data_IF_910513947998
#
_entry.id   IF_910513947998
#
_cell.length_a   1.000
_cell.length_b   1.000
_cell.length_c   1.000
_cell.angle_alpha   90.00
_cell.angle_beta   90.00
_cell.angle_gamma   90.00
#
_symmetry.space_group_name_H-M   'P 1'
#
loop_
_entity.id
_entity.type
_entity.pdbx_description
1 polymer ?
#
# COMPACT_ATOMS: atom_id res chain seq x y z
N UNK A 1 31.26 65.15 5.08
CA UNK A 1 32.97 66.02 5.29
C UNK A 1 33.71 64.59 4.29
N UNK A 2 34.63 64.87 3.71
CA UNK A 2 35.72 64.29 2.76
C UNK A 2 35.18 63.07 2.10
N UNK A 3 34.97 62.77 1.30
CA UNK A 3 35.82 62.55 -0.30
C UNK A 3 37.25 61.79 -0.23
N UNK A 4 37.44 60.76 -1.16
CA UNK A 4 38.69 61.00 -2.22
C UNK A 4 38.33 59.28 -2.14
N UNK A 5 37.94 59.05 -3.89
CA UNK A 5 38.70 59.22 -5.17
C UNK A 5 39.83 58.88 -5.49
N UNK A 6 40.31 57.89 -5.88
CA UNK A 6 41.31 58.08 -7.23
C UNK A 6 42.07 56.19 -7.56
N UNK A 7 41.02 55.83 -8.68
CA UNK A 7 41.57 56.01 -10.28
C UNK A 7 42.66 54.83 -10.43
N UNK A 8 42.57 54.37 -11.37
CA UNK A 8 42.65 54.01 -13.21
C UNK A 8 44.14 52.92 -13.08
N UNK A 9 44.14 51.98 -13.79
CA UNK A 9 45.19 52.03 -14.86
C UNK A 9 45.54 50.19 -15.43
N UNK A 10 44.69 50.08 -16.35
CA UNK A 10 44.43 49.86 -18.15
C UNK A 10 45.98 50.00 -18.66
N UNK A 11 45.92 48.56 -19.40
CA UNK A 11 47.03 48.63 -20.80
C UNK A 11 46.96 47.25 -20.81
N UNK A 12 46.29 45.96 -21.33
CA UNK A 12 46.41 46.47 -22.95
C UNK A 12 47.46 45.59 -23.45
N UNK A 13 47.32 44.25 -24.14
CA UNK A 13 47.46 43.75 -25.94
C UNK A 13 48.79 43.28 -26.01
N UNK A 14 49.17 41.88 -26.47
CA UNK A 14 49.09 41.81 -27.79
C UNK A 14 49.06 39.82 -27.98
N UNK A 15 48.36 39.35 -28.99
CA UNK A 15 48.59 38.71 -30.31
C UNK A 15 49.42 38.18 -30.99
N UNK A 16 49.25 36.98 -31.04
CA UNK A 16 49.91 36.93 -32.72
C UNK A 16 49.70 35.03 -32.88
N UNK A 17 49.20 34.42 -33.64
CA UNK A 17 49.03 33.41 -35.03
C UNK A 17 50.89 32.90 -34.85
N UNK A 18 50.64 31.52 -35.43
CA UNK A 18 50.76 31.07 -36.55
C UNK A 18 51.04 29.43 -37.01
N UNK A 19 50.14 28.62 -37.36
CA UNK A 19 50.67 27.80 -38.39
C UNK A 19 51.67 26.65 -38.04
N UNK A 20 51.53 26.00 -38.68
CA UNK A 20 51.11 24.91 -40.18
C UNK A 20 52.04 23.65 -40.12
N UNK A 21 51.71 22.68 -40.72
CA UNK A 21 52.06 21.43 -41.10
C UNK A 21 53.31 20.47 -40.97
N UNK A 22 52.37 19.35 -41.51
CA UNK A 22 53.35 17.81 -42.26
C UNK A 22 53.75 16.52 -41.35
N UNK A 23 52.59 15.83 -41.34
CA UNK A 23 53.03 14.74 -42.22
C UNK A 23 54.40 13.66 -42.19
N UNK A 24 54.43 12.83 -41.16
CA UNK A 24 54.93 11.51 -42.47
C UNK A 24 54.73 10.32 -41.17
N UNK A 25 54.26 9.34 -42.07
CA UNK A 25 54.05 7.60 -42.20
C UNK A 25 55.16 6.59 -41.72
N UNK A 26 55.46 5.63 -40.54
CA UNK A 26 55.57 4.19 -41.39
C UNK A 26 55.60 3.30 -40.00
N UNK A 27 54.36 2.93 -40.39
CA UNK A 27 54.37 1.14 -40.24
C UNK A 27 55.46 0.45 -39.32
N UNK A 28 54.78 -0.37 -38.57
CA UNK A 28 53.98 -2.12 -38.58
C UNK A 28 54.10 -2.70 -37.36
N UNK A 29 53.19 -3.10 -37.15
CA UNK A 29 52.62 -4.60 -36.65
C UNK A 29 53.16 -4.80 -35.16
N UNK A 30 52.51 -5.98 -34.79
CA UNK A 30 51.22 -6.16 -34.23
C UNK A 30 51.81 -6.76 -32.58
N UNK A 31 51.12 -6.12 -31.38
CA UNK A 31 51.16 -6.58 -30.10
C UNK A 31 49.53 -7.12 -29.52
N UNK A 32 49.36 -8.68 -29.39
CA UNK A 32 48.49 -8.68 -28.65
C UNK A 32 47.33 -7.88 -27.57
N UNK A 33 46.47 -7.34 -27.88
CA UNK A 33 45.71 -6.68 -26.92
C UNK A 33 44.59 -7.57 -26.13
N UNK A 34 45.01 -7.64 -25.08
CA UNK A 34 43.83 -8.48 -24.48
C UNK A 34 42.57 -7.56 -23.66
N UNK A 35 41.78 -7.62 -24.20
CA UNK A 35 40.70 -6.90 -24.27
C UNK A 35 39.86 -7.50 -22.78
N UNK A 36 40.18 -6.03 -21.32
CA UNK A 36 39.88 -6.29 -20.54
C UNK A 36 38.74 -5.75 -20.41
N UNK A 37 37.34 -5.92 -20.70
CA UNK A 37 35.94 -5.39 -20.69
C UNK A 37 35.70 -4.48 -19.67
N UNK A 38 35.79 -3.63 -19.44
CA UNK A 38 35.31 -2.11 -18.19
C UNK A 38 33.94 -2.75 -18.38
N UNK A 39 33.37 -3.10 -17.21
CA UNK A 39 31.73 -3.17 -17.20
C UNK A 39 31.81 -1.42 -16.84
N UNK A 40 31.34 -0.69 -17.91
CA UNK A 40 30.78 0.72 -17.45
C UNK A 40 29.60 1.15 -16.60
N UNK A 41 30.21 0.85 -15.79
CA UNK A 41 29.46 2.05 -14.49
C UNK A 41 28.24 2.93 -15.04
N UNK A 42 26.56 2.59 -15.14
CA UNK A 42 26.04 3.38 -15.64
C UNK A 42 26.24 4.72 -14.84
N UNK A 43 26.51 5.91 -15.09
CA UNK A 43 26.51 7.13 -14.72
C UNK A 43 24.95 7.83 -14.20
N UNK A 44 24.90 8.13 -12.91
CA UNK A 44 23.67 8.88 -12.38
C UNK A 44 22.53 9.92 -13.34
N UNK A 45 22.14 9.09 -14.53
CA UNK A 45 21.30 9.96 -15.60
C UNK A 45 19.72 10.12 -14.51
N UNK A 46 19.32 11.04 -14.33
CA UNK A 46 17.97 11.69 -13.86
C UNK A 46 17.34 11.55 -15.32
N UNK A 47 16.24 11.39 -15.54
CA UNK A 47 15.19 11.85 -16.82
C UNK A 47 15.29 13.08 -16.87
N UNK A 48 15.55 13.26 -18.20
CA UNK A 48 15.23 14.87 -18.25
C UNK A 48 14.18 14.99 -18.16
N UNK A 49 14.15 16.06 -17.51
CA UNK A 49 12.50 16.73 -17.37
C UNK A 49 11.81 17.48 -18.58
N UNK A 50 12.49 17.65 -19.20
CA UNK A 50 11.65 17.80 -20.49
C UNK A 50 10.93 16.98 -21.23
N UNK A 51 11.07 16.07 -21.09
CA UNK A 51 10.45 14.88 -22.09
C UNK A 51 9.09 14.34 -20.67
N UNK A 52 7.90 13.97 -21.80
CA UNK A 52 7.64 13.44 -20.65
C UNK A 52 7.21 11.94 -20.30
N UNK A 53 7.43 12.00 -18.93
CA UNK A 53 7.65 10.52 -18.19
C UNK A 53 6.58 9.55 -19.04
N UNK A 54 7.17 8.61 -18.75
CA UNK A 54 6.87 7.28 -19.58
C UNK A 54 6.99 5.84 -18.93
N UNK A 55 6.64 5.52 -18.12
CA UNK A 55 6.82 4.23 -17.31
C UNK A 55 7.76 3.21 -18.44
N UNK A 56 7.04 2.82 -19.64
CA UNK A 56 7.28 2.18 -20.33
C UNK A 56 9.10 1.99 -21.13
N UNK A 57 9.50 3.09 -20.94
CA UNK A 57 10.77 3.76 -21.04
C UNK A 57 11.76 2.93 -19.97
N UNK A 58 11.38 2.81 -18.74
CA UNK A 58 12.34 2.12 -17.66
C UNK A 58 12.24 0.61 -17.92
N UNK A 59 13.39 -0.15 -18.43
CA UNK A 59 13.50 -1.13 -18.14
C UNK A 59 13.75 -2.60 -16.85
N UNK A 60 12.72 -3.55 -17.23
CA UNK A 60 12.55 -4.32 -16.09
C UNK A 60 13.98 -4.61 -15.56
N UNK A 61 14.11 -4.63 -14.11
CA UNK A 61 14.89 -4.88 -12.96
C UNK A 61 15.12 -6.69 -13.09
N UNK A 62 16.07 -7.37 -13.17
CA UNK A 62 16.45 -8.51 -13.28
C UNK A 62 16.59 -9.51 -12.05
N UNK A 63 17.00 -8.34 -10.95
CA UNK A 63 17.25 -8.58 -9.67
C UNK A 63 16.10 -9.18 -8.38
N UNK A 64 16.56 -10.01 -7.87
CA UNK A 64 15.42 -10.20 -6.71
C UNK A 64 15.62 -9.47 -5.75
N UNK A 65 14.32 -8.81 -5.40
CA UNK A 65 14.17 -7.79 -4.63
C UNK A 65 13.67 -8.19 -3.30
N UNK A 66 13.64 -9.28 -3.36
CA UNK A 66 12.77 -9.98 -2.02
C UNK A 66 11.23 -9.26 -1.67
N UNK A 67 10.63 -9.39 -0.57
CA UNK A 67 9.66 -9.23 -0.46
C UNK A 67 8.74 -7.92 0.62
N UNK A 68 8.09 -7.74 0.00
CA UNK A 68 7.42 -6.41 0.42
C UNK A 68 7.99 -5.71 1.95
N UNK A 69 8.57 -4.42 2.53
CA UNK A 69 8.64 -3.75 1.45
C UNK A 69 9.58 -3.41 1.09
N UNK A 70 10.49 -4.78 0.38
CA UNK A 70 11.49 -4.39 -0.06
C UNK A 70 13.06 -4.25 0.17
N UNK A 71 12.91 -3.24 0.82
CA UNK A 71 14.24 -2.32 1.43
C UNK A 71 14.52 -2.87 2.90
N UNK A 72 15.49 -3.18 3.46
CA UNK A 72 15.75 -3.65 4.44
C UNK A 72 16.71 -2.02 4.67
N UNK A 73 16.28 -1.63 6.32
CA UNK A 73 17.55 0.09 6.63
C UNK A 73 18.68 -0.43 6.55
N UNK A 74 19.11 0.76 6.25
CA UNK A 74 20.63 0.52 6.38
C UNK A 74 21.00 0.16 8.14
N UNK A 75 22.13 -0.58 8.44
CA UNK A 75 22.66 -1.05 9.61
C UNK A 75 22.29 0.31 10.90
N UNK A 76 21.83 -0.04 12.25
CA UNK A 76 21.81 1.36 13.12
C UNK A 76 20.70 1.90 12.84
N UNK A 77 19.85 2.02 11.53
CA UNK A 77 18.63 2.79 11.78
C UNK A 77 17.64 1.66 11.74
N UNK A 78 16.18 2.86 11.86
CA UNK A 78 15.11 1.66 12.54
C UNK A 78 14.13 2.74 11.77
N UNK A 79 12.68 1.84 11.40
CA UNK A 79 11.75 2.81 11.34
C UNK A 79 10.94 3.32 12.60
N UNK A 80 10.86 4.01 13.05
CA UNK A 80 9.93 4.98 14.27
C UNK A 80 8.69 4.22 14.24
N UNK A 81 7.95 4.30 15.49
CA UNK A 81 6.56 3.49 15.77
C UNK A 81 5.89 4.48 15.49
N UNK A 82 4.72 3.79 14.50
CA UNK A 82 3.71 4.37 13.79
C UNK A 82 3.97 4.69 12.44
N UNK A 83 4.83 3.64 12.11
CA UNK A 83 5.46 2.92 10.46
C UNK A 83 3.93 2.79 10.12
N UNK A 84 3.45 3.01 8.65
CA UNK A 84 2.10 2.75 7.90
C UNK A 84 2.50 1.59 7.19
N UNK A 85 1.50 0.86 7.18
CA UNK A 85 1.87 -0.66 6.65
C UNK A 85 0.74 -1.18 6.02
N UNK A 86 0.02 -0.65 4.47
CA UNK A 86 -1.42 -0.91 4.41
C UNK A 86 -1.36 -1.94 2.98
N UNK A 87 -2.48 -2.89 2.93
CA UNK A 87 -2.46 -3.61 1.50
C UNK A 87 -2.90 -3.14 1.15
N UNK A 88 -3.65 -2.22 0.76
CA UNK A 88 -3.81 -1.21 -0.33
C UNK A 88 -4.23 0.49 -0.01
N UNK A 89 -3.66 1.50 -0.58
CA UNK A 89 -3.72 3.02 -0.33
C UNK A 89 -3.01 3.50 -1.03
N UNK A 90 -3.24 5.00 -1.05
CA UNK A 90 -2.62 5.93 -2.40
C UNK A 90 -1.02 6.76 -1.52
N UNK A 91 -0.13 6.92 -2.05
CA UNK A 91 0.67 7.42 -2.16
C UNK A 91 1.16 8.55 -3.11
N UNK A 92 1.93 9.96 -2.74
CA UNK A 92 2.06 10.89 -3.94
C UNK A 92 3.58 10.77 -4.54
N UNK A 93 4.33 11.14 -5.34
CA UNK A 93 5.15 10.41 -5.79
C UNK A 93 5.87 12.09 -7.09
N UNK A 94 6.98 12.56 -6.70
CA UNK A 94 7.13 13.70 -7.65
C UNK A 94 7.32 13.11 -9.10
N UNK A 95 6.59 13.29 -10.15
CA UNK A 95 6.83 13.09 -11.63
C UNK A 95 7.30 14.60 -12.36
N UNK A 96 8.38 14.65 -12.85
CA UNK A 96 8.45 16.54 -13.23
C UNK A 96 8.00 17.52 -12.21
N UNK A 97 8.12 17.22 -10.92
CA UNK A 97 8.33 17.66 -9.91
C UNK A 97 6.84 17.97 -9.56
N UNK A 98 5.98 17.30 -9.69
CA UNK A 98 4.12 17.19 -9.58
C UNK A 98 4.26 15.79 -8.83
N UNK A 99 3.54 16.09 -7.94
CA UNK A 99 3.13 15.10 -6.99
C UNK A 99 1.87 13.98 -7.33
N UNK A 100 2.45 12.72 -7.92
CA UNK A 100 1.04 12.01 -9.34
C UNK A 100 0.98 11.34 -7.75
N UNK A 101 -0.42 11.07 -8.01
CA UNK A 101 -0.79 9.78 -7.31
C UNK A 101 -0.74 8.32 -7.36
N UNK A 102 -0.38 7.38 -6.55
CA UNK A 102 0.00 6.14 -6.98
C UNK A 102 -0.79 4.78 -5.77
N UNK A 103 -1.62 3.97 -6.34
CA UNK A 103 -2.28 2.97 -5.27
C UNK A 103 -1.62 1.88 -6.03
N UNK A 104 -1.82 1.03 -4.25
CA UNK A 104 -1.36 -0.47 -4.14
C UNK A 104 -0.81 -0.68 -2.68
N UNK A 105 -0.10 -1.79 -2.40
CA UNK A 105 0.35 -1.99 -1.41
C UNK A 105 1.12 -1.13 -0.76
N UNK A 106 1.40 -0.66 0.24
CA UNK A 106 2.40 1.08 0.81
C UNK A 106 2.55 0.97 2.44
N UNK A 107 4.29 1.80 1.95
CA UNK A 107 4.76 1.74 3.53
C UNK A 107 5.16 2.37 3.60
N UNK A 108 4.88 3.73 4.65
CA UNK A 108 5.92 5.23 5.15
C UNK A 108 5.94 5.03 6.50
N UNK A 109 7.37 5.49 6.61
CA UNK A 109 8.29 5.49 7.79
C UNK A 109 9.25 6.96 7.59
N UNK A 110 9.19 7.12 9.27
CA UNK A 110 9.88 7.79 9.95
C UNK A 110 10.84 6.77 9.85
N UNK A 111 12.00 7.53 9.68
CA UNK A 111 13.86 6.81 9.55
C UNK A 111 14.27 7.68 11.11
N UNK A 112 14.59 6.96 12.04
CA UNK A 112 16.15 7.63 12.73
C UNK A 112 16.97 6.64 13.47
N UNK A 113 17.48 7.11 13.75
CA UNK A 113 18.95 5.78 14.68
C UNK A 113 18.53 4.71 15.68
N UNK A 114 18.94 3.82 15.69
CA UNK A 114 18.39 3.00 16.77
C UNK A 114 19.29 3.38 18.21
N UNK A 115 18.47 3.38 19.09
CA UNK A 115 18.92 3.31 19.90
C UNK A 115 20.23 2.96 20.91
N UNK A 116 20.84 4.30 20.78
CA UNK A 116 22.55 4.18 21.21
C UNK A 116 23.47 4.39 19.54
N UNK A 117 22.83 4.67 18.50
CA UNK A 117 23.50 5.01 17.29
C UNK A 117 23.33 6.45 17.56
N UNK A 118 23.91 6.94 16.07
CA UNK A 118 24.06 8.33 15.90
C UNK A 118 23.21 8.16 13.86
N UNK A 119 22.19 9.25 13.82
CA UNK A 119 22.03 9.29 13.04
C UNK A 119 22.35 10.20 12.17
N UNK A 120 23.12 9.36 10.70
CA UNK A 120 23.65 10.01 9.82
C UNK A 120 22.92 10.44 8.12
N UNK A 121 22.64 11.60 7.67
CA UNK A 121 22.04 11.98 7.20
C UNK A 121 22.42 11.38 5.25
N UNK A 122 23.69 11.30 5.24
CA UNK A 122 24.86 11.32 4.43
C UNK A 122 24.62 9.71 4.39
N UNK A 123 24.61 9.05 5.48
CA UNK A 123 25.13 7.25 5.71
C UNK A 123 23.37 6.77 4.80
N UNK A 124 22.39 7.37 5.65
CA UNK A 124 21.38 7.01 5.05
C UNK A 124 21.04 6.99 3.59
N UNK A 125 21.01 8.68 3.35
CA UNK A 125 20.86 8.78 1.37
C UNK A 125 21.94 7.63 0.63
N UNK A 126 23.21 7.62 0.98
CA UNK A 126 23.96 6.92 -0.39
C UNK A 126 23.89 5.45 0.62
N UNK A 127 23.47 4.65 1.37
CA UNK A 127 23.09 3.50 1.16
C UNK A 127 21.57 3.45 0.43
N UNK A 128 20.76 4.18 0.56
CA UNK A 128 19.60 3.81 0.21
C UNK A 128 20.05 3.88 -1.65
N UNK A 129 20.08 5.11 -1.80
CA UNK A 129 20.62 5.46 -3.59
C UNK A 129 21.78 4.36 -4.02
N UNK A 130 22.84 3.85 -3.41
CA UNK A 130 23.25 2.61 -3.75
C UNK A 130 22.68 1.23 -4.00
N UNK A 131 21.74 0.57 -2.55
CA UNK A 131 21.23 -0.34 -2.84
C UNK A 131 19.99 -0.13 -4.27
N UNK A 132 19.08 0.62 -4.17
CA UNK A 132 18.37 0.98 -4.86
C UNK A 132 18.93 0.91 -6.78
N UNK A 133 20.20 1.95 -7.16
CA UNK A 133 21.12 1.54 -8.23
C UNK A 133 21.08 0.09 -8.16
N UNK A 134 21.71 -0.80 -7.18
CA UNK A 134 22.03 -2.02 -7.41
C UNK A 134 21.45 -3.03 -7.76
N UNK A 135 19.89 -2.33 -7.31
CA UNK A 135 18.77 -3.69 -7.77
C UNK A 135 17.88 -3.32 -9.10
N UNK A 136 18.63 -2.50 -10.00
CA UNK A 136 18.57 -1.73 -11.05
C UNK A 136 17.12 -0.49 -10.96
N UNK A 137 17.38 0.07 -9.61
CA UNK A 137 15.71 1.39 -9.61
C UNK A 137 16.68 2.24 -10.64
N UNK A 138 15.46 3.26 -11.35
CA UNK A 138 15.64 4.26 -11.93
C UNK A 138 15.60 5.50 -11.26
N UNK A 139 16.51 6.41 -11.09
CA UNK A 139 15.80 7.80 -10.44
C UNK A 139 15.35 8.48 -11.55
N UNK A 140 14.13 8.78 -10.80
CA UNK A 140 13.10 9.77 -11.66
C UNK A 140 13.20 11.01 -10.90
N UNK A 141 13.68 11.58 -10.32
CA UNK A 141 12.75 12.59 -9.52
C UNK A 141 14.26 13.08 -8.43
N UNK A 142 15.00 14.04 -8.34
CA UNK A 142 15.87 14.19 -7.33
C UNK A 142 15.55 15.81 -7.24
N UNK A 143 15.04 16.53 -6.34
CA UNK A 143 14.85 18.27 -6.02
C UNK A 143 13.81 17.85 -4.93
N UNK A 144 13.43 19.69 -5.26
CA UNK A 144 12.32 19.79 -4.05
C UNK A 144 11.20 20.41 -5.44
N UNK A 145 9.94 20.64 -4.71
CA UNK A 145 8.28 20.60 -5.16
C UNK A 145 8.34 22.70 -4.88
N UNK A 146 7.44 22.73 -5.96
CA UNK A 146 7.11 24.21 -5.80
C UNK A 146 5.85 24.11 -4.32
N UNK A 147 5.98 25.23 -3.78
CA UNK A 147 5.01 25.65 -2.65
C UNK A 147 3.74 25.50 -3.02
N UNK A 148 3.01 25.74 -4.39
CA UNK A 148 1.97 25.78 -4.93
C UNK A 148 1.86 24.11 -5.08
N UNK A 149 2.48 23.57 -5.29
CA UNK A 149 2.38 21.83 -5.42
C UNK A 149 2.45 21.14 -4.22
N UNK A 150 3.14 21.87 -3.20
CA UNK A 150 2.83 21.03 -2.11
C UNK A 150 1.50 21.37 -1.06
N UNK A 151 1.25 22.62 -1.39
CA UNK A 151 -0.44 22.92 -0.82
C UNK A 151 -1.32 22.39 -1.64
N UNK A 152 -1.33 21.90 -3.01
CA UNK A 152 -2.26 21.24 -3.82
C UNK A 152 -2.10 19.83 -3.45
N UNK A 153 -1.17 19.14 -3.21
CA UNK A 153 -1.10 17.31 -3.19
C UNK A 153 -1.82 17.32 -1.64
N UNK A 154 -1.71 18.25 -0.79
CA UNK A 154 -1.95 18.25 0.79
C UNK A 154 -3.44 18.05 0.90
N UNK A 155 -3.86 18.82 0.19
CA UNK A 155 -5.33 18.81 0.21
C UNK A 155 -6.08 17.19 -0.32
N UNK A 156 -5.16 16.44 -1.08
CA UNK A 156 -5.60 15.05 -1.67
C UNK A 156 -5.02 14.26 -0.97
N UNK A 157 -4.08 14.37 -0.01
CA UNK A 157 -3.08 13.29 0.48
C UNK A 157 -4.31 12.48 1.83
N UNK A 158 -5.20 11.57 1.89
CA UNK A 158 -5.13 10.90 3.15
C UNK A 158 -4.30 10.82 4.12
N UNK A 159 -3.32 10.54 3.77
CA UNK A 159 -2.27 10.24 5.16
C UNK A 159 -1.50 11.45 5.36
N UNK A 160 -1.82 12.51 5.25
CA UNK A 160 -1.56 13.73 5.41
C UNK A 160 -1.25 13.88 6.66
N UNK A 161 0.29 14.30 7.11
CA UNK A 161 0.91 14.52 8.13
C UNK A 161 0.97 13.23 9.28
N UNK A 162 0.54 11.75 8.70
CA UNK A 162 1.19 10.61 8.91
C UNK A 162 2.52 10.27 9.19
N UNK A 163 3.33 9.07 9.41
CA UNK A 163 4.67 8.75 9.41
C UNK A 163 5.10 8.65 8.12
N UNK A 164 6.04 9.10 7.63
CA UNK A 164 6.29 9.17 6.43
C UNK A 164 6.51 10.54 5.33
N UNK A 165 5.20 11.36 6.03
CA UNK A 165 4.74 12.58 5.20
C UNK A 165 6.32 13.17 4.78
N UNK A 166 5.91 13.64 3.60
CA UNK A 166 6.57 14.26 3.24
C UNK A 166 6.58 15.99 2.74
N UNK A 167 6.91 16.75 4.37
CA UNK A 167 6.12 17.61 5.13
C UNK A 167 6.49 18.76 4.75
N UNK A 168 7.53 19.10 3.78
CA UNK A 168 7.83 20.52 3.44
C UNK A 168 8.42 20.77 2.07
N UNK A 169 7.83 21.55 1.23
CA UNK A 169 7.92 21.75 0.21
C UNK A 169 9.70 22.11 -0.50
N UNK A 170 10.36 22.18 0.40
CA UNK A 170 11.71 22.66 0.12
C UNK A 170 12.79 21.61 0.91
N UNK A 171 12.05 20.20 1.06
CA UNK A 171 12.89 18.69 1.40
C UNK A 171 13.12 18.65 -0.31
N UNK A 172 14.62 17.92 -0.33
CA UNK A 172 14.95 17.34 -1.31
C UNK A 172 14.90 15.97 -0.95
N UNK A 173 13.33 15.67 -2.49
CA UNK A 173 13.50 14.42 -2.56
C UNK A 173 13.52 13.68 -3.64
N UNK A 174 13.88 12.06 -2.94
CA UNK A 174 14.71 11.54 -4.23
C UNK A 174 14.20 10.35 -4.01
N UNK A 175 13.18 9.98 -5.59
CA UNK A 175 12.29 9.19 -6.21
C UNK A 175 12.99 8.31 -7.58
N UNK A 176 12.51 6.95 -7.08
CA UNK A 176 13.41 6.04 -7.90
C UNK A 176 11.98 4.57 -8.35
N UNK A 177 11.96 4.16 -9.32
CA UNK A 177 11.49 3.36 -9.87
C UNK A 177 12.12 2.21 -10.11
N UNK A 178 11.43 0.73 -9.78
CA UNK A 178 11.69 -0.66 -10.13
C UNK A 178 10.60 -1.01 -10.89
N UNK A 179 10.78 -1.11 -11.95
CA UNK A 179 10.44 -2.31 -12.61
C UNK A 179 10.23 -4.09 -12.72
N UNK A 180 9.37 -4.71 -12.30
CA UNK A 180 9.46 -6.30 -12.09
C UNK A 180 8.45 -6.89 -12.89
N UNK A 181 8.99 -8.03 -13.45
CA UNK A 181 8.23 -8.65 -14.16
C UNK A 181 7.27 -9.74 -13.17
N UNK A 182 7.62 -10.04 -12.07
CA UNK A 182 6.75 -10.71 -11.32
C UNK A 182 5.89 -9.79 -10.14
N UNK A 183 6.70 -8.60 -9.85
CA UNK A 183 6.14 -8.01 -8.58
C UNK A 183 5.14 -6.29 -9.02
N UNK A 184 5.78 -6.01 -10.43
CA UNK A 184 4.84 -5.08 -10.88
C UNK A 184 6.17 -4.04 -10.85
N UNK A 185 5.08 -2.39 -10.38
CA UNK A 185 5.88 -1.32 -10.78
C UNK A 185 5.98 -1.02 -8.97
N UNK A 186 7.17 -0.58 -8.74
CA UNK A 186 7.23 -0.46 -7.82
C UNK A 186 7.92 1.27 -6.94
N UNK A 187 7.14 1.61 -6.76
CA UNK A 187 7.47 3.39 -6.51
C UNK A 187 8.46 3.96 -4.91
N UNK A 188 9.15 4.21 -5.06
CA UNK A 188 10.38 4.42 -3.53
C UNK A 188 10.87 5.94 -3.87
N UNK A 189 10.47 6.59 -2.64
CA UNK A 189 10.97 7.94 -2.32
C UNK A 189 11.23 8.15 -0.82
N UNK A 190 12.38 9.27 -0.87
CA UNK A 190 12.68 9.18 0.12
C UNK A 190 13.51 10.50 0.81
N UNK A 191 13.18 11.38 1.76
CA UNK A 191 14.11 12.54 1.66
C UNK A 191 14.59 12.10 3.27
N UNK A 192 15.68 13.28 4.29
CA UNK A 192 16.39 13.19 4.82
C UNK A 192 16.75 14.47 5.39
N UNK A 193 17.33 14.95 6.51
CA UNK A 193 17.88 15.91 7.08
C UNK A 193 18.49 15.11 8.33
N UNK A 194 19.12 16.24 9.04
CA UNK A 194 19.86 16.02 10.20
C UNK A 194 19.33 15.39 11.13
N UNK A 195 18.06 15.34 11.11
CA UNK A 195 17.22 14.89 12.57
C UNK A 195 16.60 13.59 12.21
N UNK A 196 16.59 13.15 11.15
CA UNK A 196 16.54 11.83 10.48
C UNK A 196 15.97 11.98 8.88
N UNK A 197 15.03 10.94 8.60
CA UNK A 197 14.88 10.32 7.48
C UNK A 197 13.52 10.37 6.91
N UNK A 198 12.87 10.17 5.89
CA UNK A 198 11.18 9.73 5.91
C UNK A 198 11.65 8.82 4.22
N UNK A 199 10.72 7.27 4.27
CA UNK A 199 10.68 6.99 3.23
C UNK A 199 9.29 5.98 2.76
N UNK A 200 8.86 6.49 1.72
CA UNK A 200 7.61 5.67 1.14
C UNK A 200 7.68 4.61 0.07
N UNK A 201 7.11 3.09 0.20
CA UNK A 201 7.02 2.55 -1.03
C UNK A 201 6.13 2.08 -0.97
N UNK A 202 5.38 2.13 -2.40
CA UNK A 202 4.30 1.50 -3.11
C UNK A 202 4.27 0.20 -4.20
N UNK A 203 4.07 -0.73 -4.12
CA UNK A 203 4.15 -1.65 -4.70
C UNK A 203 2.67 -1.49 -5.72
N UNK A 204 2.27 -0.94 -6.98
CA UNK A 204 1.57 -0.74 -7.47
C UNK A 204 0.84 -1.72 -7.67
N UNK A 205 -1.15 -1.81 -7.69
CA UNK A 205 -2.09 -3.07 -7.52
C UNK A 205 -2.78 -2.36 -8.04
N UNK A 206 -3.60 -3.16 -8.51
CA UNK A 206 -5.33 -2.50 -9.31
C UNK A 206 -6.17 -3.07 -8.69
N UNK A 207 -6.82 -2.22 -7.58
CA UNK A 207 -7.57 -1.91 -7.16
C UNK A 207 -8.83 -3.26 -7.19
N UNK A 208 -8.55 -4.24 -5.99
CA UNK A 208 -9.63 -5.38 -6.07
C UNK A 208 -10.75 -5.13 -5.47
N UNK A 209 -12.21 -5.32 -5.45
CA UNK A 209 -13.58 -5.02 -4.76
C UNK A 209 -13.95 -6.34 -4.52
N UNK A 210 -13.19 -6.36 -3.36
CA UNK A 210 -13.84 -7.84 -2.50
C UNK A 210 -15.06 -8.15 -1.97
N UNK A 211 -16.06 -6.56 -1.72
CA UNK A 211 -17.27 -6.76 -1.77
C UNK A 211 -18.10 -7.97 -2.12
N UNK A 212 -18.39 -8.76 -2.09
CA UNK A 212 -19.38 -9.35 -2.84
C UNK A 212 -21.05 -9.26 -2.11
N UNK A 213 -21.72 -9.40 -3.23
CA UNK A 213 -23.32 -9.84 -2.85
C UNK A 213 -23.14 -11.15 -2.60
N UNK A 214 -24.03 -11.40 -0.94
CA UNK A 214 -24.24 -13.03 -0.30
C UNK A 214 -25.21 -13.47 -1.81
N UNK A 215 -25.15 -14.31 -2.29
CA UNK A 215 -25.46 -15.76 -2.81
C UNK A 215 -25.72 -17.14 -2.42
N UNK A 216 -26.54 -17.62 -3.30
CA UNK A 216 -26.93 -18.98 -2.77
C UNK A 216 -26.01 -20.01 -3.21
N UNK A 217 -25.19 -19.63 -3.90
CA UNK A 217 -23.97 -20.42 -4.45
C UNK A 217 -23.13 -20.28 -3.49
N UNK A 218 -22.69 -18.89 -2.77
CA UNK A 218 -21.39 -19.20 -2.12
C UNK A 218 -22.07 -19.27 -0.40
N UNK A 219 -22.88 -19.70 -0.58
CA UNK A 219 -23.75 -20.31 1.04
C UNK A 219 -23.18 -21.49 1.37
N UNK A 220 -24.17 -22.12 -0.21
CA UNK A 220 -23.84 -23.57 0.01
C UNK A 220 -22.27 -24.25 -0.42
N UNK A 221 -21.23 -23.11 -1.28
CA UNK A 221 -20.27 -23.56 -1.35
C UNK A 221 -19.47 -23.43 0.44
N UNK A 222 -19.84 -22.40 1.23
CA UNK A 222 -19.25 -22.38 2.48
C UNK A 222 -19.22 -23.70 3.48
N UNK A 223 -21.25 -23.73 3.37
CA UNK A 223 -21.90 -25.12 3.81
C UNK A 223 -20.90 -26.12 3.56
N UNK A 224 -20.76 -26.26 2.40
CA UNK A 224 -20.02 -27.93 1.92
C UNK A 224 -18.87 -27.54 2.90
N UNK A 225 -17.57 -26.75 2.16
CA UNK A 225 -16.18 -26.84 2.53
C UNK A 225 -15.72 -26.62 3.34
N UNK A 226 -16.32 -25.69 4.18
CA UNK A 226 -15.99 -24.74 5.51
C UNK A 226 -16.96 -25.15 6.58
N UNK A 227 -18.30 -26.03 6.03
CA UNK A 227 -19.63 -26.53 7.48
C UNK A 227 -19.77 -25.38 7.74
N UNK A 228 -19.90 -24.21 7.41
CA UNK A 228 -20.20 -22.87 8.02
C UNK A 228 -20.57 -21.30 7.05
N UNK A 229 -21.22 -20.88 6.99
CA UNK A 229 -21.22 -19.54 6.46
C UNK A 229 -21.95 -18.07 7.35
N UNK A 230 -21.07 -17.28 7.47
CA UNK A 230 -20.97 -16.37 7.97
C UNK A 230 -22.18 -15.28 7.13
N UNK A 231 -23.05 -15.22 7.95
CA UNK A 231 -23.61 -13.78 7.16
C UNK A 231 -24.41 -12.58 8.16
N UNK A 232 -24.16 -11.54 7.40
CA UNK A 232 -24.59 -9.68 8.53
C UNK A 232 -25.91 -9.97 7.85
N UNK A 233 -27.15 -10.25 8.96
CA UNK A 233 -28.37 -9.85 8.55
C UNK A 233 -28.85 -8.57 9.02
N UNK A 234 -29.74 -7.63 8.71
CA UNK A 234 -29.65 -6.65 9.04
C UNK A 234 -30.91 -6.64 9.69
N UNK A 235 -31.21 -6.37 11.03
CA UNK A 235 -32.64 -6.13 11.84
C UNK A 235 -32.57 -4.92 12.17
N UNK A 236 -34.20 -4.52 12.53
CA UNK A 236 -34.62 -3.45 13.63
C UNK A 236 -33.96 -2.93 15.10
N UNK A 237 -33.12 -1.68 14.95
CA UNK A 237 -32.65 -2.05 16.17
C UNK A 237 -32.86 -2.18 17.51
N UNK A 238 -32.18 -3.13 18.10
CA UNK A 238 -32.82 -3.78 19.27
C UNK A 238 -33.68 -4.71 19.49
N UNK A 239 -34.38 -5.25 17.59
CA UNK A 239 -35.27 -6.16 17.79
C UNK A 239 -34.96 -7.28 16.40
N UNK A 240 -35.92 -8.31 16.52
CA UNK A 240 -35.78 -9.66 15.65
C UNK A 240 -36.56 -9.23 14.53
N UNK A 241 -37.41 -8.05 13.76
CA UNK A 241 -37.85 -7.74 12.87
C UNK A 241 -36.41 -7.76 11.80
N UNK A 242 -36.70 -8.46 10.87
CA UNK A 242 -35.42 -8.28 9.47
C UNK A 242 -35.88 -7.20 8.61
N UNK A 243 -34.97 -6.68 8.49
CA UNK A 243 -35.38 -5.44 7.43
C UNK A 243 -35.90 -5.97 5.90
N UNK A 244 -35.94 -4.83 5.12
CA UNK A 244 -35.82 -5.33 3.44
C UNK A 244 -34.55 -5.93 3.16
N UNK A 245 -33.17 -5.43 3.44
CA UNK A 245 -31.93 -5.59 2.92
C UNK A 245 -31.72 -7.17 3.46
N UNK A 246 -32.09 -7.56 5.02
CA UNK A 246 -31.92 -8.89 5.64
C UNK A 246 -33.20 -9.70 4.41
N UNK A 247 -33.99 -9.23 4.53
CA UNK A 247 -34.78 -9.87 3.86
C UNK A 247 -34.52 -10.56 2.69
N UNK A 248 -33.35 -10.07 1.60
CA UNK A 248 -32.64 -10.27 0.47
C UNK A 248 -31.43 -11.42 0.30
N UNK A 249 -30.93 -11.26 1.99
CA UNK A 249 -30.13 -11.95 2.24
C UNK A 249 -31.12 -14.09 2.87
N UNK A 250 -31.89 -13.52 3.49
CA UNK A 250 -32.52 -14.85 3.85
C UNK A 250 -33.04 -15.39 2.84
N UNK A 251 -33.30 -14.83 1.57
CA UNK A 251 -33.94 -15.28 0.15
C UNK A 251 -32.96 -16.35 -0.48
N UNK A 252 -31.81 -15.50 -0.46
CA UNK A 252 -30.79 -16.28 -0.86
C UNK A 252 -30.20 -17.68 -0.40
N UNK A 253 -30.40 -17.53 1.55
CA UNK A 253 -30.26 -18.83 1.86
C UNK A 253 -31.19 -20.19 1.63
N UNK A 254 -32.81 -19.23 1.64
CA UNK A 254 -34.04 -20.32 0.49
C UNK A 254 -33.10 -20.48 -0.19
N UNK A 255 -32.98 -19.89 -1.36
CA UNK A 255 -32.44 -21.01 -2.79
C UNK A 255 -31.26 -21.76 -2.18
N UNK A 256 -30.38 -21.53 -1.70
CA UNK A 256 -29.52 -22.36 -1.71
C UNK A 256 -29.61 -24.21 -1.00
N UNK A 257 -30.81 -23.99 0.25
CA UNK A 257 -31.47 -25.19 1.09
C UNK A 257 -32.19 -25.37 -0.11
N UNK A 258 -33.00 -24.69 -0.87
CA UNK A 258 -33.63 -25.98 -1.81
C UNK A 258 -32.99 -26.13 -3.19
N UNK A 259 -31.60 -25.61 -3.16
CA UNK A 259 -30.53 -26.29 -4.43
C UNK A 259 -30.26 -27.92 -3.63
N UNK A 260 -29.94 -27.90 -2.44
CA UNK A 260 -29.40 -28.94 -1.68
C UNK A 260 -30.54 -29.56 -0.51
N UNK A 261 -31.37 -30.42 -1.07
CA UNK A 261 -32.29 -30.91 -0.11
C UNK A 261 -32.24 -31.69 0.94
N UNK A 262 -31.15 -31.64 0.70
CA UNK A 262 -29.99 -32.86 1.92
C UNK A 262 -28.98 -32.75 2.61
N UNK A 263 -29.15 -30.68 2.97
CA UNK A 263 -28.39 -29.85 3.62
C UNK A 263 -28.90 -29.09 5.07
N UNK A 264 -28.57 -30.02 6.25
CA UNK A 264 -29.23 -29.20 7.52
C UNK A 264 -28.42 -28.55 7.75
N UNK A 265 -29.51 -27.29 8.41
CA UNK A 265 -28.33 -26.37 9.28
C UNK A 265 -28.62 -25.84 10.67
N UNK A 266 -27.80 -25.83 11.38
CA UNK A 266 -28.37 -24.44 12.69
C UNK A 266 -27.90 -23.28 12.13
N UNK A 267 -29.23 -22.39 12.83
CA UNK A 267 -29.13 -20.74 12.50
C UNK A 267 -28.41 -19.74 13.90
N UNK A 268 -27.36 -19.76 13.78
CA UNK A 268 -26.65 -19.24 15.25
C UNK A 268 -26.81 -17.53 15.10
N UNK A 269 -27.11 -17.36 16.30
CA UNK A 269 -27.58 -15.71 16.62
C UNK A 269 -26.12 -15.01 16.91
N UNK A 270 -25.89 -13.78 16.95
CA UNK A 270 -24.24 -13.70 17.90
C UNK A 270 -24.61 -12.14 17.76
N UNK A 271 -24.50 -11.42 19.32
CA UNK A 271 -24.21 -10.12 19.43
C UNK A 271 -22.86 -9.75 19.76
N UNK A 272 -22.78 -8.44 19.93
CA UNK A 272 -21.55 -7.59 20.52
C UNK A 272 -21.75 -7.91 21.91
N UNK A 273 -20.45 -7.32 22.65
CA UNK A 273 -20.47 -7.40 23.80
C UNK A 273 -21.46 -6.39 24.53
N UNK A 274 -21.61 -5.31 24.16
CA UNK A 274 -22.79 -3.94 24.41
C UNK A 274 -24.25 -4.55 25.22
N UNK A 275 -24.03 -3.76 26.29
CA UNK A 275 -25.23 -4.18 26.87
C UNK A 275 -25.27 -5.16 27.78
N UNK A 276 -26.74 -5.65 28.12
CA UNK A 276 -26.71 -6.75 29.57
C UNK A 276 -26.95 -8.53 28.68
N UNK A 277 -25.97 -8.82 28.98
CA UNK A 277 -25.70 -10.72 28.77
C UNK A 277 -26.60 -11.71 28.37
N UNK A 278 -27.62 -11.39 29.45
CA UNK A 278 -29.42 -12.39 29.50
C UNK A 278 -29.53 -11.74 28.02
N UNK A 279 -30.25 -10.34 27.95
CA UNK A 279 -30.61 -9.40 27.38
C UNK A 279 -30.27 -9.93 25.43
N UNK A 280 -28.78 -10.06 25.04
CA UNK A 280 -28.09 -10.21 24.20
C UNK A 280 -28.43 -11.70 23.78
N UNK A 281 -28.57 -12.51 24.95
CA UNK A 281 -28.93 -14.17 24.46
C UNK A 281 -29.87 -14.24 24.08
N UNK A 282 -30.94 -13.63 24.65
CA UNK A 282 -32.47 -13.87 24.09
C UNK A 282 -32.48 -13.12 22.77
N UNK A 283 -31.77 -11.95 22.52
CA UNK A 283 -32.05 -10.96 21.16
C UNK A 283 -31.81 -11.99 20.00
N UNK A 284 -30.63 -12.55 20.57
CA UNK A 284 -30.02 -13.33 19.44
C UNK A 284 -30.68 -14.42 19.10
N UNK A 285 -31.54 -15.03 20.25
CA UNK A 285 -31.70 -15.95 19.97
C UNK A 285 -33.66 -15.86 19.02
N UNK A 286 -33.81 -14.95 19.23
CA UNK A 286 -35.29 -14.23 18.28
C UNK A 286 -34.67 -14.22 17.14
N UNK A 287 -33.59 -13.40 16.87
CA UNK A 287 -33.38 -13.13 15.21
C UNK A 287 -33.35 -14.20 14.89
N UNK A 288 -32.05 -15.73 15.59
CA UNK A 288 -32.18 -17.12 14.45
C UNK A 288 -33.47 -17.31 14.35
N UNK A 289 -34.36 -17.08 15.27
CA UNK A 289 -36.03 -18.06 15.47
C UNK A 289 -36.40 -17.20 14.10
N UNK A 290 -36.79 -16.00 14.26
CA UNK A 290 -36.95 -15.01 13.40
C UNK A 290 -36.48 -15.50 11.64
N UNK A 291 -35.08 -15.70 11.40
CA UNK A 291 -35.05 -16.08 10.32
C UNK A 291 -35.22 -17.50 10.02
N UNK A 292 -35.09 -18.87 10.66
CA UNK A 292 -35.57 -20.31 10.74
C UNK A 292 -37.03 -19.95 10.02
N UNK A 293 -37.61 -19.07 11.40
CA UNK A 293 -39.45 -18.96 10.44
C UNK A 293 -39.79 -18.45 9.15
N UNK A 294 -38.59 -17.11 8.82
CA UNK A 294 -38.95 -16.69 7.40
C UNK A 294 -38.65 -18.03 5.96
N UNK A 295 -37.47 -18.86 6.62
CA UNK A 295 -37.13 -19.67 5.94
C UNK A 295 -38.26 -21.01 5.81
N UNK A 296 -38.89 -21.44 6.99
CA UNK A 296 -40.07 -22.05 6.99
C UNK A 296 -41.27 -21.46 5.89
N UNK A 297 -41.78 -20.34 6.13
CA UNK A 297 -42.95 -20.06 5.01
C UNK A 297 -42.47 -19.58 3.83
N UNK A 298 -40.77 -19.82 3.02
CA UNK A 298 -40.58 -19.93 2.29
C UNK A 298 -40.45 -21.23 1.60
N UNK A 299 -40.98 -22.23 2.58
CA UNK A 299 -41.30 -23.31 2.09
C UNK A 299 -39.97 -24.60 2.49
N UNK A 300 -39.24 -23.92 3.20
CA UNK A 300 -38.37 -24.87 3.52
C UNK A 300 -38.35 -25.99 4.66
N UNK A 301 -38.08 -27.16 5.09
CA UNK A 301 -38.72 -28.22 5.36
C UNK A 301 -38.25 -27.67 7.04
N UNK A 302 -38.78 -27.62 8.16
CA UNK A 302 -38.73 -27.33 9.94
C UNK A 302 -37.53 -28.18 10.12
N UNK A 303 -37.68 -29.51 9.49
CA UNK A 303 -37.20 -30.68 10.46
C UNK A 303 -35.40 -30.54 10.12
N UNK A 304 -35.23 -29.38 9.04
CA UNK A 304 -33.95 -29.65 8.25
C UNK A 304 -33.40 -28.11 9.03
N UNK A 305 -33.73 -27.51 9.80
CA UNK A 305 -33.86 -26.34 10.66
C UNK A 305 -33.71 -26.14 12.16
N UNK A 306 -32.56 -25.41 12.51
CA UNK A 306 -32.85 -25.18 13.95
C UNK A 306 -32.26 -23.77 14.04
N UNK A 307 -32.35 -23.54 15.46
CA UNK A 307 -32.03 -21.87 15.88
C UNK A 307 -31.96 -21.73 17.36
N UNK A 308 -30.34 -21.19 17.51
CA UNK A 308 -29.76 -20.90 18.64
C UNK A 308 -29.05 -19.02 18.60
N UNK A 309 -29.39 -18.83 19.98
CA UNK A 309 -28.92 -17.77 20.20
C UNK A 309 -27.31 -17.85 21.14
N UNK A 310 -26.25 -16.81 20.77
CA UNK A 310 -25.14 -17.18 21.64
C UNK A 310 -25.08 -15.92 22.30
N UNK A 311 -25.77 -14.88 21.98
CA UNK A 311 -25.40 -13.83 22.35
C UNK A 311 -24.00 -13.44 22.29
N UNK A 312 -23.23 -12.90 23.42
CA UNK A 312 -21.70 -12.36 22.99
C UNK A 312 -20.74 -13.49 23.55
N UNK A 313 -21.43 -14.85 24.05
CA UNK A 313 -20.98 -15.28 24.26
C UNK A 313 -19.24 -16.42 22.96
N UNK A 314 -19.47 -16.05 22.58
CA UNK A 314 -18.40 -16.46 21.28
C UNK A 314 -18.31 -15.32 20.14
N UNK A 315 -17.62 -14.75 20.57
CA UNK A 315 -17.04 -13.58 19.18
C UNK A 315 -16.55 -13.90 18.41
N UNK A 316 -16.15 -13.56 17.42
CA UNK A 316 -15.49 -13.83 16.32
C UNK A 316 -14.45 -13.27 15.92
N UNK A 317 -14.30 -11.98 16.88
CA UNK A 317 -12.85 -10.86 16.74
C UNK A 317 -13.40 -10.53 18.05
N UNK A 318 -12.14 -9.77 18.72
CA UNK A 318 -12.56 -9.04 19.71
C UNK A 318 -12.99 -7.51 20.01
N UNK A 319 -14.02 -7.14 20.90
CA UNK A 319 -14.71 -6.21 21.16
C UNK A 319 -14.38 -5.45 21.48
N UNK A 320 -13.02 -5.03 20.79
CA UNK A 320 -12.30 -3.45 20.82
C UNK A 320 -12.14 -2.10 20.12
N UNK A 321 -13.46 -2.17 19.38
CA UNK A 321 -13.52 -1.31 18.21
C UNK A 321 -15.03 -1.49 17.61
N UNK A 322 -15.64 -0.49 17.00
CA UNK A 322 -16.75 -0.44 16.69
C UNK A 322 -17.10 -1.40 15.31
N UNK A 323 -16.36 -1.56 14.37
CA UNK A 323 -15.44 -2.21 13.45
C UNK A 323 -15.79 -3.99 13.92
N UNK A 324 -14.81 -3.88 14.85
CA UNK A 324 -15.27 -5.35 15.42
C UNK A 324 -16.06 -5.74 15.91
N UNK A 325 -16.78 -4.98 16.75
CA UNK A 325 -18.69 -5.08 17.45
C UNK A 325 -19.48 -5.78 16.37
N UNK A 326 -19.33 -4.92 14.94
CA UNK A 326 -20.26 -4.68 13.97
C UNK A 326 -19.75 -6.23 13.30
N UNK A 327 -18.48 -6.95 13.45
CA UNK A 327 -18.37 -8.29 12.84
C UNK A 327 -18.98 -9.35 13.84
N UNK A 328 -18.98 -8.89 15.30
CA UNK A 328 -19.77 -9.92 15.63
C UNK A 328 -21.01 -9.69 15.85
N UNK A 329 -21.60 -8.87 15.41
CA UNK A 329 -23.09 -8.82 15.21
C UNK A 329 -23.27 -9.58 14.06
N UNK A 330 -23.71 -10.67 14.31
CA UNK A 330 -23.97 -11.66 12.80
C UNK A 330 -24.95 -12.58 12.99
N UNK A 331 -25.09 -13.26 11.80
CA UNK A 331 -26.21 -14.86 11.51
C UNK A 331 -24.89 -15.63 11.21
N UNK A 332 -24.82 -17.08 11.90
CA UNK A 332 -24.11 -18.12 11.15
C UNK A 332 -24.98 -19.25 10.88
N UNK A 333 -24.06 -19.65 9.63
CA UNK A 333 -25.02 -20.99 9.18
C UNK A 333 -24.26 -21.65 9.47
N UNK A 334 -24.47 -23.21 9.87
CA UNK A 334 -23.49 -24.14 10.58
C UNK A 334 -24.07 -25.22 9.90
N UNK A 335 -23.38 -26.23 9.15
CA UNK A 335 -23.94 -27.61 8.86
C UNK A 335 -24.11 -28.85 9.99
N UNK A 336 -25.05 -29.24 10.31
CA UNK A 336 -25.24 -30.27 11.12
C UNK A 336 -25.38 -31.36 10.13
N UNK A 337 -25.01 -32.47 10.57
CA UNK A 337 -25.16 -33.33 10.01
C UNK A 337 -25.52 -34.67 11.27
N UNK A 338 -26.61 -35.45 10.09
CA UNK A 338 -27.54 -36.26 11.05
C UNK A 338 -26.93 -37.82 10.89
#
# INVERSE_FOLDING_TARGET
MKKTAFILGLSALIVSCNQSTKQQQNNASPAVESTVETNDVKTDEVLDPSTAFNIEDIAFSTADIGDFPFINLPEGLEAHKGAIDRKFDVCFFPINGVMTPFEGKMFKANVGAVRGEEYSQRYFEKSMEEYLLSVGAVKVFDGEITREEYDRYNEQDPNKGGSGDMGYWDQNIKFFIIRSQEKGNIYIQFTSNNAGGKLNIVQEEAFKQTITKVTAEEIAKDLNEKGKSVLYLNFDVDKSTITAEGQQVVTQIAEALQKDKNLNISIEGHTDNTGDASHNKKLSNDRATAVMNNLVSTGIEKARLTAKGFGSEKPLVMNDSDENKAKNRRVELVKVNH
#
